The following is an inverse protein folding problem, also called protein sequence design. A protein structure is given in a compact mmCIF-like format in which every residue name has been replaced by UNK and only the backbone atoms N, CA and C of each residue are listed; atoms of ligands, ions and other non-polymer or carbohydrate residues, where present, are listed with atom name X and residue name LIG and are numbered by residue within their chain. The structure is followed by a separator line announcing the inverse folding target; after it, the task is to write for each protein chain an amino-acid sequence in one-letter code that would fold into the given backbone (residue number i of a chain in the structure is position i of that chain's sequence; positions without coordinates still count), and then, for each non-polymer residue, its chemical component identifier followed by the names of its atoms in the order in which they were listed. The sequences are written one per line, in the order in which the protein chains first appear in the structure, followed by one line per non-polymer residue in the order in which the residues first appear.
data_IF_849787835268
#
_entry.id   IF_849787835268
#
_cell.length_a   1.000
_cell.length_b   1.000
_cell.length_c   1.000
_cell.angle_alpha   90.00
_cell.angle_beta   90.00
_cell.angle_gamma   90.00
#
_symmetry.space_group_name_H-M   'P 1'
#
loop_
_entity.id
_entity.type
_entity.pdbx_description
1 polymer ?
#
# COMPACT_ATOMS: atom_id res chain seq x y z
N UNK A 1 -0.84 -24.16 19.27
CA UNK A 1 -0.67 -22.92 19.31
C UNK A 1 0.53 -21.94 20.26
N UNK A 2 0.82 -22.56 21.28
CA UNK A 2 1.67 -22.50 22.69
C UNK A 2 2.91 -22.15 21.83
N UNK A 3 3.44 -22.83 21.07
CA UNK A 3 4.77 -22.97 19.87
C UNK A 3 4.91 -21.25 19.45
N UNK A 4 3.57 -20.86 18.44
CA UNK A 4 3.24 -19.55 17.90
C UNK A 4 3.97 -18.35 18.63
N UNK A 5 2.82 -18.27 20.26
CA UNK A 5 2.93 -17.37 21.04
C UNK A 5 4.44 -17.54 21.41
N UNK A 6 4.89 -18.36 22.12
CA UNK A 6 6.06 -18.42 22.40
C UNK A 6 7.51 -18.04 21.56
N UNK A 7 7.09 -18.36 19.79
CA UNK A 7 8.03 -17.42 19.31
C UNK A 7 8.04 -15.80 18.87
N UNK A 8 6.75 -15.63 18.93
CA UNK A 8 6.44 -14.43 18.84
C UNK A 8 6.82 -13.38 20.50
N UNK A 9 6.54 -13.55 21.66
CA UNK A 9 7.45 -13.46 22.95
C UNK A 9 8.86 -13.30 23.01
N UNK A 10 9.79 -14.54 22.28
CA UNK A 10 10.93 -14.24 22.12
C UNK A 10 11.50 -13.57 21.07
N UNK A 11 10.88 -13.02 20.19
CA UNK A 11 11.32 -12.10 19.15
C UNK A 11 10.44 -10.72 19.11
N UNK A 12 10.10 -10.22 20.12
CA UNK A 12 9.18 -8.93 20.22
C UNK A 12 9.61 -7.77 19.70
N UNK A 13 10.98 -7.60 19.37
CA UNK A 13 11.71 -6.53 18.40
C UNK A 13 11.77 -6.76 17.29
N UNK A 14 11.01 -7.71 16.17
CA UNK A 14 10.89 -7.89 15.31
C UNK A 14 10.15 -7.94 14.36
N UNK A 15 9.97 -7.02 13.61
CA UNK A 15 9.05 -6.95 12.08
C UNK A 15 9.09 -8.19 11.24
N UNK A 16 7.88 -8.64 11.37
CA UNK A 16 7.49 -9.68 10.69
C UNK A 16 6.97 -9.50 9.45
N UNK A 17 7.45 -8.96 8.31
CA UNK A 17 6.78 -8.74 6.72
C UNK A 17 7.47 -9.58 5.89
N UNK A 18 6.68 -9.32 4.78
CA UNK A 18 7.26 -9.69 3.16
C UNK A 18 7.25 -8.32 2.70
N UNK A 19 8.18 -8.06 1.71
CA UNK A 19 8.44 -7.04 1.06
C UNK A 19 9.15 -6.91 -0.15
N UNK A 20 8.70 -6.47 -1.25
CA UNK A 20 9.15 -6.36 -2.14
C UNK A 20 9.18 -4.58 -3.14
N UNK A 21 10.67 -4.22 -3.64
CA UNK A 21 10.69 -3.34 -3.96
C UNK A 21 9.70 -2.43 -5.32
N UNK A 22 8.60 -1.44 -4.97
CA UNK A 22 7.67 -1.32 -6.16
C UNK A 22 8.68 -0.60 -7.58
N UNK A 23 8.67 -1.28 -8.78
CA UNK A 23 9.89 -0.38 -9.39
C UNK A 23 9.20 0.48 -10.36
N UNK A 24 9.19 1.35 -10.20
CA UNK A 24 8.25 2.61 -11.68
C UNK A 24 8.44 1.93 -12.95
N UNK A 25 8.66 1.14 -13.33
CA UNK A 25 9.20 0.73 -14.61
C UNK A 25 8.45 -0.85 -14.77
N UNK A 26 7.67 -1.32 -14.50
CA UNK A 26 6.52 -2.30 -14.15
C UNK A 26 5.56 -1.85 -14.10
N UNK A 27 4.71 -1.91 -15.02
CA UNK A 27 3.45 -1.72 -15.55
C UNK A 27 2.29 -2.56 -14.96
N UNK A 28 2.76 -3.27 -13.60
CA UNK A 28 2.11 -4.18 -12.47
C UNK A 28 1.52 -2.83 -11.85
N UNK A 29 3.07 -2.16 -11.47
CA UNK A 29 2.77 -0.98 -10.29
C UNK A 29 2.48 0.13 -10.42
N UNK A 30 1.64 0.62 -11.35
CA UNK A 30 0.76 1.69 -11.95
C UNK A 30 -0.80 1.43 -11.37
N UNK A 31 -1.17 0.30 -11.22
CA UNK A 31 -2.46 0.15 -10.30
C UNK A 31 -2.07 0.74 -8.74
N UNK A 32 -1.62 0.78 -8.13
CA UNK A 32 -1.46 1.22 -6.79
C UNK A 32 -0.92 2.87 -6.99
N UNK A 33 -0.42 3.56 -7.85
CA UNK A 33 -0.14 4.84 -8.11
C UNK A 33 -1.45 5.61 -8.85
N UNK A 34 -2.70 4.59 -8.97
CA UNK A 34 -3.55 5.12 -9.97
C UNK A 34 -5.29 5.36 -8.61
N UNK A 35 -5.35 6.60 -9.28
CA UNK A 35 -7.25 6.82 -8.49
C UNK A 35 -8.13 5.56 -8.70
N UNK A 36 -8.28 4.95 -7.94
CA UNK A 36 -9.24 3.93 -7.68
C UNK A 36 -10.30 4.26 -7.35
N UNK A 37 -11.06 4.31 -7.59
CA UNK A 37 -12.52 4.96 -7.59
C UNK A 37 -13.66 3.73 -7.39
N UNK A 38 -13.86 2.79 -5.81
CA UNK A 38 -14.18 2.27 -5.64
C UNK A 38 -15.52 2.69 -5.01
N UNK A 39 -16.43 2.65 -6.11
CA UNK A 39 -18.35 3.34 -5.71
C UNK A 39 -19.01 1.76 -5.35
N UNK A 40 -19.77 2.38 -4.57
CA UNK A 40 -20.49 1.18 -3.49
C UNK A 40 -22.09 1.00 -4.98
N UNK A 41 -21.64 2.25 -6.14
CA UNK A 41 -23.39 2.59 -6.99
C UNK A 41 -23.05 1.41 -8.00
N UNK A 42 -24.33 1.36 -8.73
CA UNK A 42 -24.04 0.61 -9.73
C UNK A 42 -23.20 1.08 -10.65
N UNK A 43 -23.55 2.46 -11.23
CA UNK A 43 -22.71 2.95 -12.36
C UNK A 43 -21.74 3.56 -11.90
N UNK A 44 -21.29 3.77 -11.00
CA UNK A 44 -19.70 3.20 -10.33
C UNK A 44 -19.07 2.09 -11.18
N UNK A 45 -19.67 1.24 -10.33
CA UNK A 45 -19.20 -0.31 -10.91
C UNK A 45 -19.31 -0.26 -12.17
N UNK A 46 -19.64 -0.04 -13.31
CA UNK A 46 -20.13 0.13 -15.04
C UNK A 46 -19.29 0.72 -15.38
N UNK A 47 -18.82 2.52 -14.83
CA UNK A 47 -18.02 2.99 -15.32
C UNK A 47 -16.42 2.44 -14.96
N UNK A 48 -16.09 1.76 -13.78
CA UNK A 48 -14.58 0.92 -13.78
C UNK A 48 -14.81 -0.16 -14.34
N UNK A 49 -15.66 -0.92 -15.27
CA UNK A 49 -15.51 -1.71 -15.60
C UNK A 49 -15.19 -1.16 -17.40
N UNK A 50 -15.61 -0.72 -17.75
CA UNK A 50 -15.79 0.42 -18.77
C UNK A 50 -14.02 0.94 -18.74
N UNK A 51 -13.71 1.35 -17.82
CA UNK A 51 -12.30 2.09 -17.89
C UNK A 51 -11.35 0.80 -17.52
N UNK A 52 -11.61 -0.15 -17.13
CA UNK A 52 -10.69 -0.94 -17.16
C UNK A 52 -10.53 -2.09 -18.40
N UNK A 53 -11.67 -2.40 -19.57
CA UNK A 53 -11.71 -3.03 -20.98
C UNK A 53 -11.22 -1.81 -21.87
N UNK A 54 -11.55 -0.27 -21.93
CA UNK A 54 -11.58 0.18 -22.72
C UNK A 54 -10.12 0.69 -22.83
N UNK A 55 -9.49 0.26 -21.52
CA UNK A 55 -7.70 0.98 -21.63
C UNK A 55 -6.72 -0.04 -21.41
N UNK A 56 -7.55 -1.43 -21.62
CA UNK A 56 -6.51 -2.58 -22.31
C UNK A 56 -6.25 -3.54 -20.79
N UNK A 57 -7.36 -3.17 -19.88
CA UNK A 57 -6.80 -3.86 -18.67
C UNK A 57 -6.13 -2.93 -17.32
N UNK A 58 -5.99 -3.49 -16.64
CA UNK A 58 -5.42 -3.09 -15.31
C UNK A 58 -3.90 -2.59 -15.31
N UNK A 59 -3.80 -3.11 -16.52
CA UNK A 59 -1.83 -2.88 -16.48
C UNK A 59 -1.77 -1.26 -17.35
N UNK A 60 -2.40 -0.89 -17.91
CA UNK A 60 -2.86 0.69 -18.47
C UNK A 60 -3.58 2.02 -17.53
N UNK A 61 -2.72 2.46 -16.84
CA UNK A 61 -3.03 3.66 -16.56
C UNK A 61 -2.90 5.14 -17.03
N UNK A 62 -4.07 5.54 -18.09
CA UNK A 62 -3.83 7.07 -18.36
C UNK A 62 -3.52 8.04 -17.59
N UNK A 63 -1.96 8.18 -17.65
CA UNK A 63 -1.42 9.36 -16.70
C UNK A 63 -2.09 10.73 -15.85
N UNK A 64 -3.28 10.86 -16.71
CA UNK A 64 -4.36 11.57 -15.68
C UNK A 64 -4.84 11.50 -14.32
N UNK A 65 -4.78 9.62 -14.46
CA UNK A 65 -5.26 9.10 -12.95
C UNK A 65 -4.31 8.90 -12.32
N UNK A 66 -3.05 9.01 -12.25
CA UNK A 66 -1.69 9.00 -12.00
C UNK A 66 -1.61 9.84 -11.03
N UNK A 67 -1.89 9.67 -9.37
CA UNK A 67 -1.26 10.36 -8.23
C UNK A 67 0.24 10.90 -8.14
N UNK A 68 0.34 11.91 -8.05
CA UNK A 68 1.61 12.13 -7.76
C UNK A 68 2.08 11.60 -6.56
N UNK A 69 3.23 10.25 -5.72
CA UNK A 69 3.46 10.14 -5.15
C UNK A 69 4.66 10.44 -4.28
N UNK A 70 4.21 11.20 -2.92
CA UNK A 70 5.27 11.74 -2.31
C UNK A 70 6.76 11.42 -2.24
N UNK A 71 7.88 12.25 -2.43
CA UNK A 71 8.69 12.03 -3.31
C UNK A 71 10.20 11.98 -2.11
N UNK A 72 9.51 11.97 -1.29
CA UNK A 72 10.94 11.33 -0.08
C UNK A 72 11.29 9.76 0.02
N UNK A 73 10.12 9.05 -0.67
CA UNK A 73 9.85 7.52 0.05
C UNK A 73 10.25 6.69 -1.09
N UNK A 74 10.98 5.57 -1.12
CA UNK A 74 10.43 4.22 -2.01
C UNK A 74 9.45 3.28 -1.27
N UNK A 75 8.69 3.03 -2.75
CA UNK A 75 7.60 2.32 -2.11
C UNK A 75 7.59 0.95 -2.24
N UNK A 76 6.70 0.15 -1.28
CA UNK A 76 7.39 -1.10 -1.19
C UNK A 76 5.77 -1.73 -1.14
N UNK A 77 5.90 -3.15 -1.20
CA UNK A 77 4.03 -3.79 -1.47
C UNK A 77 4.71 -5.54 -1.23
N UNK A 78 3.63 -6.45 -0.13
CA UNK A 78 4.18 -7.63 -0.20
C UNK A 78 2.54 -7.80 0.31
N UNK A 79 2.53 -9.27 1.31
CA UNK A 79 1.93 -10.02 1.26
C UNK A 79 1.13 -8.90 2.58
N UNK A 80 -0.14 -9.05 2.38
CA UNK A 80 -1.46 -8.37 3.65
C UNK A 80 -1.08 -9.20 4.89
N UNK A 81 -0.63 -10.05 4.97
CA UNK A 81 0.08 -11.09 6.41
C UNK A 81 1.74 -10.01 6.87
N UNK A 82 1.15 -9.69 8.10
CA UNK A 82 2.37 -8.78 8.93
C UNK A 82 1.70 -9.04 10.52
N UNK A 83 3.41 -9.25 10.47
CA UNK A 83 3.22 -8.82 12.42
C UNK A 83 4.18 -7.79 13.00
N UNK A 84 3.94 -6.71 13.37
CA UNK A 84 4.87 -5.36 13.66
C UNK A 84 5.01 -5.54 15.35
N UNK A 85 6.13 -4.95 15.58
CA UNK A 85 6.53 -4.84 17.16
C UNK A 85 5.57 -3.51 17.34
N UNK A 86 5.36 -2.95 18.60
CA UNK A 86 4.83 -1.78 19.01
C UNK A 86 5.35 -0.81 18.86
N UNK A 87 6.66 -0.56 18.93
CA UNK A 87 7.87 0.54 18.21
C UNK A 87 7.60 1.31 17.05
N UNK A 88 7.25 0.08 15.97
CA UNK A 88 7.41 0.26 14.84
C UNK A 88 5.94 0.77 14.46
N UNK A 89 4.96 0.62 14.74
CA UNK A 89 3.77 0.57 15.07
C UNK A 89 3.26 1.94 15.40
N UNK A 90 3.94 2.85 16.55
CA UNK A 90 3.89 4.00 17.27
C UNK A 90 4.49 5.07 16.30
N UNK A 91 6.02 4.16 15.52
CA UNK A 91 6.88 5.59 14.35
C UNK A 91 6.04 5.72 13.57
N UNK A 92 5.19 4.62 12.69
CA UNK A 92 4.12 4.86 12.00
C UNK A 92 3.19 6.41 12.27
N UNK A 93 2.62 6.05 13.15
CA UNK A 93 1.74 6.91 13.70
C UNK A 93 2.26 8.23 13.91
N UNK A 94 2.88 8.28 14.83
CA UNK A 94 3.60 9.64 15.24
C UNK A 94 4.22 10.21 13.62
N UNK A 95 4.69 9.94 12.55
CA UNK A 95 4.80 9.70 11.20
C UNK A 95 3.78 10.32 10.33
N UNK A 96 2.67 9.50 10.62
CA UNK A 96 1.70 9.99 9.69
C UNK A 96 1.40 11.00 10.51
N UNK A 97 0.92 11.58 11.26
CA UNK A 97 0.69 12.65 12.05
C UNK A 97 0.90 13.70 11.59
N UNK A 98 2.32 13.52 11.06
CA UNK A 98 3.03 14.82 10.64
C UNK A 98 3.19 15.18 8.83
N UNK A 99 3.08 13.77 8.42
CA UNK A 99 3.33 13.74 7.18
C UNK A 99 1.41 13.19 6.94
N UNK A 100 0.55 13.98 6.72
CA UNK A 100 -0.90 13.43 6.38
C UNK A 100 -1.20 13.59 4.96
N UNK A 101 -0.12 14.22 4.13
CA UNK A 101 0.05 13.55 2.25
C UNK A 101 0.19 12.14 2.22
N UNK A 102 0.75 11.49 2.92
CA UNK A 102 0.95 9.87 2.62
C UNK A 102 -0.31 9.71 2.97
N UNK A 103 -1.12 9.77 3.80
CA UNK A 103 -2.18 8.75 4.25
C UNK A 103 -3.64 9.33 2.76
N UNK A 104 -3.64 10.64 2.29
CA UNK A 104 -4.43 10.78 1.45
C UNK A 104 -3.74 10.52 0.01
N UNK A 105 -2.61 10.09 0.17
CA UNK A 105 -2.11 9.43 -0.91
C UNK A 105 -2.48 8.12 -1.11
N UNK A 106 -3.05 6.89 -0.26
CA UNK A 106 -2.98 5.59 -0.07
C UNK A 106 -4.52 5.92 -0.16
N UNK A 107 -5.20 6.62 0.87
CA UNK A 107 -7.07 6.27 0.83
C UNK A 107 -7.67 5.65 -0.75
N UNK A 108 -6.96 6.13 -1.70
CA UNK A 108 -7.61 5.67 -2.67
C UNK A 108 -6.62 4.69 -4.04
N UNK A 109 -6.02 4.27 -3.29
CA UNK A 109 -4.91 3.01 -3.51
C UNK A 109 -6.03 2.19 -3.87
N UNK A 110 -5.57 1.12 -4.47
CA UNK A 110 -6.04 -0.47 -4.84
C UNK A 110 -5.18 -0.81 -3.98
N UNK A 111 -5.92 -1.90 -2.98
CA UNK A 111 -5.34 -3.00 -2.10
C UNK A 111 -4.09 -1.87 -1.03
N UNK A 112 -4.40 -0.58 -0.53
CA UNK A 112 -3.66 -0.43 0.48
C UNK A 112 -3.01 -0.97 1.09
N UNK A 113 -3.51 -2.07 1.92
CA UNK A 113 -2.89 -3.05 2.35
C UNK A 113 -1.77 -3.48 2.41
N UNK A 114 -1.97 -3.92 1.37
CA UNK A 114 -0.24 -4.45 0.60
C UNK A 114 1.21 -3.66 0.57
N UNK A 115 0.59 -2.68 0.65
CA UNK A 115 1.52 -1.47 0.16
C UNK A 115 1.87 -0.22 1.24
N UNK A 116 0.56 -0.06 2.05
CA UNK A 116 0.88 0.86 3.15
C UNK A 116 1.97 0.72 4.17
N UNK A 117 1.98 -0.30 4.77
CA UNK A 117 2.63 -0.76 5.67
C UNK A 117 4.18 -1.47 5.24
N UNK A 118 4.01 -2.15 4.04
CA UNK A 118 5.45 -2.04 3.57
C UNK A 118 5.95 -0.90 3.10
N UNK A 119 5.66 0.11 2.83
CA UNK A 119 6.15 1.22 2.20
C UNK A 119 6.65 2.42 3.66
N UNK A 120 6.35 2.08 4.45
CA UNK A 120 6.63 2.75 6.01
C UNK A 120 7.60 2.04 6.86
N UNK A 121 7.43 0.94 6.80
CA UNK A 121 8.73 -0.23 7.47
C UNK A 121 9.32 -0.20 6.69
N UNK A 122 9.60 -0.19 5.67
CA UNK A 122 11.04 -0.28 4.93
C UNK A 122 11.56 1.20 4.70
N UNK A 123 10.59 2.45 4.90
CA UNK A 123 11.59 3.74 4.95
C UNK A 123 11.86 4.18 6.14
N UNK A 124 11.40 3.28 7.09
CA UNK A 124 11.74 3.85 8.72
C UNK A 124 13.31 3.87 9.09
N UNK A 125 13.84 4.73 10.01
CA UNK A 125 15.24 4.54 10.60
C UNK A 125 15.89 3.56 10.63
#
# INVERSE_FOLDING_TARGET
MDSVIGFLEANQEVNFIECSQIDAFNKRNDVYFSNFVIGRKLWQKVLKNLWIYGTGGWNKTLPIFKRKAPDDFKYWFGSQWWCLNGTMAQWIIDYLNEHMEYEKFFEHSLCPDECFLHTFVMNSP
#
